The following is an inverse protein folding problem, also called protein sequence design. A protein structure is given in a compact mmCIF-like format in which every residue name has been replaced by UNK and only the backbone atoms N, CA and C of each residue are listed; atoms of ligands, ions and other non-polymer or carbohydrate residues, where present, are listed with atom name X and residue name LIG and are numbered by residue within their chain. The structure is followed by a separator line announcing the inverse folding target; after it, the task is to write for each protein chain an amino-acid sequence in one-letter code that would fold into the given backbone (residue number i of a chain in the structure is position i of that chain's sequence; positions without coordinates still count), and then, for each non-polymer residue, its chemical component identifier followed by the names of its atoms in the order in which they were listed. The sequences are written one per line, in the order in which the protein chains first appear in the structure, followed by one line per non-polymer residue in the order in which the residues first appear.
data_IF_893232422738
#
_entry.id   IF_893232422738
#
_cell.length_a   1.000
_cell.length_b   1.000
_cell.length_c   1.000
_cell.angle_alpha   90.00
_cell.angle_beta   90.00
_cell.angle_gamma   90.00
#
_symmetry.space_group_name_H-M   'P 1'
#
loop_
_entity.id
_entity.type
_entity.pdbx_description
1 polymer ?
#
# COMPACT_ATOMS: atom_id res chain seq x y z
N UNK A 1 4.23 15.68 -2.07
CA UNK A 1 2.49 14.85 -1.33
C UNK A 1 2.91 14.55 0.21
N UNK A 2 2.13 15.15 1.11
CA UNK A 2 2.12 14.19 2.42
C UNK A 2 1.05 13.02 2.39
N UNK A 3 1.98 12.07 2.43
CA UNK A 3 1.19 10.55 3.04
C UNK A 3 0.75 10.61 4.99
N UNK A 4 0.22 10.27 5.08
CA UNK A 4 0.00 10.07 6.62
C UNK A 4 -0.11 8.61 6.93
N UNK A 5 0.50 7.80 7.98
CA UNK A 5 0.13 6.56 7.96
C UNK A 5 -0.45 6.67 9.78
N UNK A 6 -1.23 5.72 9.52
CA UNK A 6 -2.17 5.44 10.99
C UNK A 6 -1.68 3.60 11.38
N UNK A 7 -1.43 3.55 12.24
CA UNK A 7 -1.31 1.70 12.48
C UNK A 7 -2.94 1.07 12.92
N UNK A 8 -2.81 0.03 12.45
CA UNK A 8 -4.51 -0.74 12.68
C UNK A 8 -3.99 -1.39 13.89
N UNK A 9 -4.87 -2.41 14.26
CA UNK A 9 -4.95 -3.16 15.60
C UNK A 9 -4.14 -4.67 15.33
N UNK A 10 -4.09 -4.70 14.30
CA UNK A 10 -3.10 -5.66 13.15
C UNK A 10 -1.79 -5.04 12.86
N UNK A 11 -0.69 -5.45 13.50
CA UNK A 11 0.72 -5.57 13.52
C UNK A 11 1.43 -5.73 12.26
N UNK A 12 0.84 -6.29 11.31
CA UNK A 12 1.55 -6.17 10.09
C UNK A 12 0.67 -5.30 9.16
N UNK A 13 -0.39 -4.64 9.47
CA UNK A 13 -0.88 -4.01 8.10
C UNK A 13 -1.09 -2.45 8.84
N UNK A 14 -0.80 -1.71 8.32
CA UNK A 14 -0.39 0.00 8.11
C UNK A 14 -1.30 -0.09 6.74
N UNK A 15 -2.03 1.69 7.41
CA UNK A 15 -2.82 2.52 5.98
C UNK A 15 -2.02 3.89 6.19
N UNK A 16 -2.13 4.03 4.71
CA UNK A 16 -1.28 4.64 4.21
C UNK A 16 -2.54 5.97 3.76
N UNK A 17 -2.89 7.18 4.34
CA UNK A 17 -3.91 7.83 3.99
C UNK A 17 -2.99 9.22 2.88
N UNK A 18 -3.87 9.35 1.65
CA UNK A 18 -3.16 10.27 0.77
C UNK A 18 -3.68 11.20 1.33
N UNK A 19 -3.40 12.37 -0.07
CA UNK A 19 -3.83 14.17 0.46
C UNK A 19 -5.30 14.21 -0.15
N UNK A 20 -5.71 13.27 -1.12
CA UNK A 20 -6.66 13.58 -1.84
C UNK A 20 -7.61 12.02 -2.46
N UNK A 21 -8.81 12.06 -2.37
CA UNK A 21 -9.66 10.95 -3.32
C UNK A 21 -9.03 10.04 -4.18
N UNK A 22 -8.29 9.06 -4.35
CA UNK A 22 -7.76 8.67 -5.70
C UNK A 22 -8.61 7.36 -6.35
N UNK A 23 -9.39 6.52 -5.62
CA UNK A 23 -10.22 5.30 -5.95
C UNK A 23 -11.05 5.30 -5.97
N UNK A 24 -12.11 5.77 -6.74
CA UNK A 24 -13.54 5.74 -6.75
C UNK A 24 -14.42 4.19 -6.27
N UNK A 25 -13.48 3.50 -6.05
CA UNK A 25 -13.82 2.10 -5.91
C UNK A 25 -12.54 1.37 -5.37
N UNK A 26 -13.45 0.49 -3.93
CA UNK A 26 -12.63 -0.48 -3.40
C UNK A 26 -11.71 -1.54 -4.71
N UNK A 27 -10.49 -1.82 -4.06
CA UNK A 27 -9.91 -2.34 -4.77
C UNK A 27 -9.46 -3.40 -3.64
N UNK A 28 -9.01 -4.99 -3.87
CA UNK A 28 -8.23 -5.88 -3.29
C UNK A 28 -7.57 -6.77 -4.06
N UNK A 29 -6.11 -6.65 -3.41
CA UNK A 29 -5.51 -7.81 -3.71
C UNK A 29 -4.71 -8.73 -2.76
N UNK A 30 -5.28 -9.61 -3.09
CA UNK A 30 -4.41 -10.61 -2.10
C UNK A 30 -3.24 -11.79 -2.67
N UNK A 31 -2.90 -10.94 -3.35
CA UNK A 31 -1.33 -11.52 -3.79
C UNK A 31 -0.97 -11.04 -5.57
N UNK A 32 0.21 -10.61 -6.20
CA UNK A 32 0.81 -10.33 -7.22
C UNK A 32 0.16 -10.72 -8.30
N UNK A 33 -0.79 -11.84 -8.34
CA UNK A 33 -1.64 -12.24 -9.47
C UNK A 33 -2.24 -11.55 -9.56
N UNK A 34 -3.35 -11.44 -8.90
CA UNK A 34 -4.51 -10.64 -8.82
C UNK A 34 -4.42 -9.10 -9.07
N UNK A 35 -3.54 -8.16 -8.63
CA UNK A 35 -2.43 -6.98 -8.98
C UNK A 35 -2.14 -7.22 -10.33
N UNK A 36 -2.44 -7.74 -11.15
CA UNK A 36 -1.73 -7.98 -12.65
C UNK A 36 -1.96 -6.49 -13.74
N UNK A 37 -2.97 -5.98 -13.11
CA UNK A 37 -3.59 -5.18 -13.84
C UNK A 37 -3.68 -3.49 -13.18
N UNK A 38 -3.06 -3.16 -11.88
CA UNK A 38 -3.26 -2.34 -10.93
C UNK A 38 -1.56 -1.92 -11.07
N UNK A 39 -1.18 -1.05 -11.24
CA UNK A 39 0.36 -0.48 -11.36
C UNK A 39 0.70 -0.17 -9.50
N UNK A 40 -0.30 0.38 -9.38
CA UNK A 40 0.21 0.60 -8.10
C UNK A 40 0.26 -0.76 -6.90
N UNK A 41 -0.86 -1.56 -7.02
CA UNK A 41 -0.49 -2.76 -6.67
C UNK A 41 0.79 -3.62 -6.84
N UNK A 42 0.73 -3.92 -8.09
CA UNK A 42 2.18 -4.59 -8.66
C UNK A 42 3.46 -3.87 -8.03
N UNK A 43 4.00 -2.57 -7.69
CA UNK A 43 4.62 -1.51 -7.00
C UNK A 43 4.59 -2.27 -6.19
N UNK A 44 3.67 -2.10 -4.91
CA UNK A 44 3.64 -2.36 -3.44
C UNK A 44 4.57 -4.02 -3.57
N UNK A 45 3.54 -5.34 -4.22
CA UNK A 45 4.30 -6.14 -4.52
C UNK A 45 5.79 -6.30 -4.70
N UNK A 46 6.02 -5.92 -5.46
CA UNK A 46 7.68 -5.75 -6.07
C UNK A 46 8.36 -5.52 -4.73
N UNK A 47 7.53 -4.96 -3.64
CA UNK A 47 8.89 -4.58 -2.58
C UNK A 47 9.07 -6.30 -1.77
N UNK A 48 8.51 -7.24 -2.23
CA UNK A 48 8.81 -8.76 -1.70
C UNK A 48 8.31 -8.91 -0.53
N UNK A 49 8.30 -8.11 0.40
CA UNK A 49 7.63 -7.81 1.93
C UNK A 49 6.24 -7.88 2.22
N UNK A 50 5.54 -7.50 0.81
CA UNK A 50 3.94 -7.35 1.19
C UNK A 50 3.18 -8.34 0.61
N UNK A 51 2.37 -9.01 0.95
CA UNK A 51 0.94 -10.23 1.16
C UNK A 51 0.05 -9.99 0.46
N UNK A 52 -0.59 -8.51 1.00
CA UNK A 52 -1.90 -8.28 0.13
C UNK A 52 -1.88 -6.63 0.77
N UNK A 53 -2.77 -5.99 0.04
CA UNK A 53 -3.24 -4.57 -0.34
C UNK A 53 -4.68 -4.66 -0.59
N UNK A 54 -5.00 -3.14 0.40
CA UNK A 54 -6.26 -2.71 0.10
C UNK A 54 -6.45 -1.51 -0.47
N UNK A 55 -7.18 -1.05 -0.96
CA UNK A 55 -7.36 0.42 -1.99
C UNK A 55 -8.80 0.93 -1.79
N UNK A 56 -9.48 2.18 -1.07
CA UNK A 56 -10.57 2.92 -1.44
C UNK A 56 -10.72 4.14 -0.60
N UNK A 57 -10.90 5.06 -1.70
CA UNK A 57 -10.72 6.54 -1.53
C UNK A 57 -10.17 7.33 -1.42
N UNK A 58 -9.27 7.73 -0.56
CA UNK A 58 -7.92 8.36 0.00
C UNK A 58 -6.85 7.72 0.60
N UNK A 59 -7.20 6.07 0.84
CA UNK A 59 -6.45 5.44 1.58
C UNK A 59 -5.82 4.45 1.30
N UNK A 60 -4.91 3.63 1.15
CA UNK A 60 -3.96 2.08 0.97
C UNK A 60 -3.77 1.72 2.74
N UNK A 61 -4.37 0.63 2.42
CA UNK A 61 -4.15 -0.97 3.51
C UNK A 61 -3.07 -1.52 2.82
N UNK A 62 -1.27 -1.32 3.62
CA UNK A 62 -0.53 -2.66 3.01
C UNK A 62 -0.83 -3.37 4.22
N UNK A 63 -0.41 -5.10 3.88
CA UNK A 63 -0.22 -6.21 4.93
C UNK A 63 1.06 -6.44 4.43
N UNK A 64 1.73 -6.84 5.67
CA UNK A 64 3.11 -7.32 5.65
C UNK A 64 3.78 -8.64 6.03
N UNK A 65 4.89 -9.48 5.42
CA UNK A 65 4.75 -10.26 6.19
C UNK A 65 5.14 -10.50 7.82
N UNK A 66 4.94 -11.45 8.62
CA UNK A 66 5.51 -11.13 9.89
C UNK A 66 7.08 -11.31 10.14
N UNK A 67 7.47 -11.17 9.57
CA UNK A 67 8.90 -11.57 9.41
C UNK A 67 9.62 -10.29 8.86
N UNK A 68 8.81 -9.35 7.68
CA UNK A 68 9.11 -7.88 7.80
C UNK A 68 9.43 -6.68 8.58
N UNK A 69 10.06 -5.89 8.73
CA UNK A 69 10.50 -4.84 9.32
C UNK A 69 9.37 -3.78 8.54
N UNK A 70 8.99 -3.08 9.62
CA UNK A 70 8.04 -1.79 9.23
C UNK A 70 9.35 -0.38 8.89
N UNK A 71 10.04 -0.59 9.47
CA UNK A 71 11.40 0.58 9.72
C UNK A 71 11.92 0.91 8.23
N UNK A 72 11.82 -0.53 7.66
CA UNK A 72 12.70 -0.59 6.29
C UNK A 72 11.57 -0.24 5.34
N UNK A 73 10.31 -1.33 5.72
CA UNK A 73 8.84 -1.38 4.16
C UNK A 73 8.28 -0.10 4.33
N UNK A 74 8.18 0.87 5.55
CA UNK A 74 7.01 2.31 5.33
C UNK A 74 7.86 3.04 4.34
N UNK A 75 8.84 3.18 4.75
CA UNK A 75 9.47 4.56 3.52
C UNK A 75 9.15 4.01 1.87
N UNK A 76 9.45 3.04 1.95
CA UNK A 76 9.47 2.31 0.25
C UNK A 76 7.68 2.12 -0.31
N UNK A 77 7.50 1.88 0.60
CA UNK A 77 5.79 1.95 0.34
C UNK A 77 5.45 3.48 -0.29
N UNK A 78 5.65 4.32 0.99
CA UNK A 78 5.47 5.47 0.44
C UNK A 78 6.25 6.51 -0.37
N UNK A 79 7.32 5.60 -0.69
CA UNK A 79 8.08 6.71 -2.40
C UNK A 79 6.81 5.96 -2.81
N UNK A 80 6.94 4.35 -3.52
CA UNK A 80 6.09 3.59 -4.11
C UNK A 80 4.48 4.34 -4.37
N UNK A 81 3.87 4.57 -3.27
CA UNK A 81 2.69 5.61 -3.76
C UNK A 81 3.01 7.19 -3.86
N UNK A 82 4.04 7.53 -3.69
CA UNK A 82 3.80 9.04 -3.83
C UNK A 82 4.71 8.68 -5.42
N UNK A 83 5.54 8.11 -5.84
CA UNK A 83 5.67 8.14 -7.41
C UNK A 83 4.28 7.93 -8.39
N UNK A 84 3.31 6.72 -7.70
CA UNK A 84 2.33 6.60 -8.55
C UNK A 84 1.22 7.53 -8.60
N UNK A 85 1.43 8.77 -7.54
CA UNK A 85 0.27 10.15 -7.69
C UNK A 85 0.60 10.89 -8.78
N UNK A 86 2.61 10.93 -8.68
CA UNK A 86 3.02 12.44 -9.37
C UNK A 86 3.30 11.48 -10.98
N UNK A 87 2.45 10.15 -11.14
CA UNK A 87 2.19 10.01 -12.62
C UNK A 87 1.13 10.09 -13.27
#
# INVERSE_FOLDING_TARGET
MEIQVQQTPNPNARKFILPEMRFDRPRSFADVAAARKDPLALALFALGQVYNVFMVQDFVTVNKYPDAAWDELEPAVRQAIAAYLDS
#
